data_IF_562961923937
#
_entry.id   IF_562961923937
#
_cell.length_a   1.000
_cell.length_b   1.000
_cell.length_c   1.000
_cell.angle_alpha   90.00
_cell.angle_beta   90.00
_cell.angle_gamma   90.00
#
_symmetry.space_group_name_H-M   'P 1'
#
loop_
_entity.id
_entity.type
_entity.pdbx_description
1 polymer ?
#
# COMPACT_ATOMS: atom_id res chain seq x y z
N UNK A 1 -4.84 -20.79 -19.80
CA UNK A 1 -5.88 -19.81 -19.16
C UNK A 1 -6.62 -20.04 -18.05
N UNK A 2 -6.45 -19.02 -16.98
CA UNK A 2 -7.57 -18.94 -16.02
C UNK A 2 -8.53 -18.02 -16.52
N UNK A 3 -10.01 -18.77 -16.29
CA UNK A 3 -11.24 -18.26 -16.25
C UNK A 3 -11.35 -17.59 -14.82
N UNK A 4 -10.92 -17.20 -13.71
CA UNK A 4 -10.48 -17.22 -12.41
C UNK A 4 -9.30 -16.97 -11.86
N UNK A 5 -8.54 -15.84 -11.83
CA UNK A 5 -7.50 -15.34 -10.85
C UNK A 5 -7.43 -15.80 -9.27
N UNK A 6 -6.67 -16.91 -9.47
CA UNK A 6 -6.59 -16.91 -7.19
C UNK A 6 -5.27 -16.12 -6.85
N UNK A 7 -6.06 -14.93 -6.03
CA UNK A 7 -4.92 -13.87 -5.31
C UNK A 7 -4.92 -14.80 -3.91
N UNK A 8 -3.79 -15.17 -3.17
CA UNK A 8 -3.16 -14.91 -2.06
C UNK A 8 -2.92 -14.05 -1.33
N UNK A 9 -3.06 -13.27 -0.27
CA UNK A 9 -2.56 -11.92 0.08
C UNK A 9 -2.32 -12.40 1.66
N UNK A 10 -0.67 -12.21 1.97
CA UNK A 10 -0.05 -12.41 3.26
C UNK A 10 -0.28 -10.88 3.78
N UNK A 11 -0.50 -10.86 5.16
CA UNK A 11 -0.78 -9.53 5.45
C UNK A 11 0.33 -9.53 7.18
N UNK A 12 1.83 -9.30 7.36
CA UNK A 12 2.61 -9.48 8.36
C UNK A 12 2.71 -7.88 8.71
N UNK A 13 2.39 -7.39 10.15
CA UNK A 13 2.50 -6.20 10.60
C UNK A 13 2.02 -5.81 9.90
N UNK A 14 2.04 -4.56 10.26
CA UNK A 14 0.84 -3.31 9.62
C UNK A 14 1.58 -2.00 9.43
N UNK A 15 1.02 -1.46 7.62
CA UNK A 15 1.22 -0.21 7.29
C UNK A 15 -0.09 0.05 6.64
N UNK A 16 -0.52 1.54 6.35
CA UNK A 16 -1.70 1.56 5.41
C UNK A 16 -2.07 0.92 4.54
N UNK A 17 -1.31 1.04 3.35
CA UNK A 17 -1.21 -0.32 2.17
C UNK A 17 -2.29 -1.76 2.82
N UNK A 18 -1.52 -2.58 3.82
CA UNK A 18 -1.88 -3.30 4.57
C UNK A 18 -3.34 -3.61 4.81
N UNK A 19 -4.15 -2.41 5.42
CA UNK A 19 -5.49 -2.40 5.65
C UNK A 19 -6.16 -2.42 4.47
N UNK A 20 -5.67 -2.00 3.45
CA UNK A 20 -6.46 -1.34 1.86
C UNK A 20 -6.97 -2.64 1.12
N UNK A 21 -5.35 -3.23 0.71
CA UNK A 21 -4.71 -3.91 -0.70
C UNK A 21 -5.74 -5.10 -0.90
N UNK A 22 -6.92 -5.40 -0.13
CA UNK A 22 -7.68 -6.60 -0.88
C UNK A 22 -8.56 -5.82 -1.10
N UNK A 23 -9.14 -5.05 -0.51
CA UNK A 23 -10.78 -4.12 -1.04
C UNK A 23 -10.44 -3.55 -1.86
N UNK A 24 -8.92 -2.91 -2.23
CA UNK A 24 -8.56 -1.67 -3.53
C UNK A 24 -9.36 -2.59 -4.89
N UNK A 25 -8.75 -3.79 -4.84
CA UNK A 25 -9.05 -4.70 -6.15
C UNK A 25 -10.04 -5.23 -6.21
N UNK A 26 -11.16 -5.11 -5.80
CA UNK A 26 -12.41 -5.67 -5.60
C UNK A 26 -13.45 -4.64 -4.50
N UNK A 27 -13.67 -3.36 -4.96
CA UNK A 27 -13.93 -2.60 -4.09
C UNK A 27 -15.41 -2.77 -3.73
N UNK A 28 -16.53 -3.22 -4.72
CA UNK A 28 -17.40 -3.77 -4.57
C UNK A 28 -18.09 -5.12 -4.75
N UNK A 29 -17.26 -5.99 -4.23
CA UNK A 29 -17.56 -7.44 -4.04
C UNK A 29 -17.97 -8.16 -4.94
N UNK A 30 -17.81 -7.84 -6.61
CA UNK A 30 -18.57 -7.84 -7.91
C UNK A 30 -18.02 -8.28 -8.94
N UNK A 31 -16.42 -8.46 -8.20
CA UNK A 31 -15.61 -9.17 -9.49
C UNK A 31 -15.92 -10.72 -9.79
N UNK A 32 -15.92 -10.49 -10.77
CA UNK A 32 -16.14 -12.25 -11.03
C UNK A 32 -14.68 -13.10 -11.57
N UNK A 33 -13.70 -12.43 -11.90
CA UNK A 33 -12.69 -12.48 -12.64
C UNK A 33 -11.33 -13.32 -11.59
N UNK A 34 -11.70 -13.26 -10.31
CA UNK A 34 -10.87 -13.09 -9.02
C UNK A 34 -11.58 -13.74 -7.87
N UNK A 35 -10.84 -14.94 -7.14
CA UNK A 35 -10.94 -15.04 -5.76
C UNK A 35 -9.75 -14.74 -4.98
N UNK A 36 -10.01 -14.44 -4.27
CA UNK A 36 -9.24 -14.01 -3.07
C UNK A 36 -9.02 -14.35 -1.68
N UNK A 37 -7.89 -15.72 -1.37
CA UNK A 37 -8.09 -15.32 0.14
C UNK A 37 -6.81 -14.44 1.01
N UNK A 38 -7.09 -14.14 2.37
CA UNK A 38 -5.89 -13.77 2.96
C UNK A 38 -5.97 -14.49 4.14
N UNK A 39 -4.66 -14.21 4.40
CA UNK A 39 -3.91 -14.88 5.93
C UNK A 39 -2.83 -13.88 6.07
N UNK A 40 -3.03 -13.59 7.49
CA UNK A 40 -2.16 -12.84 8.26
C UNK A 40 -1.81 -12.61 9.90
N UNK A 41 -0.64 -12.84 10.11
CA UNK A 41 -0.39 -12.34 11.41
C UNK A 41 -0.73 -11.42 12.27
N UNK A 42 -1.58 -10.56 11.92
CA UNK A 42 -1.86 -9.49 12.64
C UNK A 42 -0.49 -8.53 13.00
N UNK A 43 -0.67 -8.03 14.04
CA UNK A 43 1.14 -6.75 13.78
C UNK A 43 2.24 -7.59 14.12
N UNK A 44 2.31 -8.90 14.44
CA UNK A 44 3.43 -9.70 14.52
C UNK A 44 4.02 -9.82 12.84
N UNK A 45 5.47 -9.76 13.33
CA UNK A 45 6.22 -10.36 11.67
C UNK A 45 7.24 -11.00 12.76
N UNK A 46 7.20 -11.57 13.48
CA UNK A 46 8.83 -12.87 13.37
C UNK A 46 8.64 -13.67 12.73
N UNK A 47 9.97 -14.54 12.83
CA UNK A 47 10.08 -15.34 11.69
C UNK A 47 9.25 -16.33 11.17
N UNK A 48 8.15 -17.35 12.80
CA UNK A 48 7.36 -18.37 12.42
C UNK A 48 6.53 -17.82 12.30
N UNK A 49 6.20 -16.85 12.78
CA UNK A 49 4.55 -15.93 12.27
C UNK A 49 4.21 -15.93 10.54
N UNK A 50 5.29 -15.09 9.91
CA UNK A 50 5.42 -15.56 8.50
C UNK A 50 5.70 -16.29 8.22
N UNK A 51 6.23 -17.17 8.50
CA UNK A 51 6.06 -18.28 7.83
C UNK A 51 5.04 -19.44 7.46
N UNK A 52 4.28 -19.47 8.73
CA UNK A 52 3.23 -19.77 9.32
C UNK A 52 1.77 -19.20 8.10
N UNK A 53 1.85 -18.00 7.86
CA UNK A 53 1.15 -16.93 7.38
C UNK A 53 1.30 -17.85 5.56
N UNK A 54 2.84 -17.75 5.62
CA UNK A 54 3.02 -17.93 3.83
C UNK A 54 2.70 -19.77 3.49
N UNK A 55 2.80 -20.70 4.11
CA UNK A 55 2.06 -21.70 4.06
C UNK A 55 0.74 -22.03 4.04
N UNK A 56 0.13 -21.55 4.98
CA UNK A 56 -1.50 -21.14 5.17
C UNK A 56 -1.89 -20.73 3.52
N UNK A 57 -1.44 -19.44 3.37
CA UNK A 57 -1.79 -19.27 2.09
C UNK A 57 -1.69 -20.47 0.39
N UNK A 58 -0.52 -21.54 0.69
CA UNK A 58 -0.64 -22.21 -0.22
C UNK A 58 -1.30 -22.59 0.01
N UNK A 59 -2.09 -22.93 0.85
CA UNK A 59 -3.16 -24.22 0.51
C UNK A 59 -4.31 -23.70 -0.12
N UNK A 60 -4.49 -22.20 -0.69
CA UNK A 60 -5.11 -22.54 -1.42
C UNK A 60 -4.93 -22.41 -2.72
N UNK A 61 -3.33 -22.65 -3.01
CA UNK A 61 -2.95 -22.76 -4.05
C UNK A 61 -3.61 -21.29 -5.22
N UNK A 62 -2.92 -20.46 -4.87
CA UNK A 62 -2.97 -18.97 -5.62
C UNK A 62 -1.71 -19.31 -6.81
N UNK A 63 -2.47 -17.78 -7.72
CA UNK A 63 -1.90 -18.33 -9.16
C UNK A 63 -1.03 -16.85 -8.84
N UNK A 64 -1.27 -16.00 -7.90
CA UNK A 64 -0.36 -14.57 -8.06
C UNK A 64 -0.60 -14.45 -6.16
N UNK A 65 0.65 -14.05 -5.00
CA UNK A 65 0.63 -13.87 -3.58
C UNK A 65 0.82 -12.15 -3.91
N UNK A 66 0.63 -11.51 -2.91
CA UNK A 66 1.03 -10.56 -2.64
C UNK A 66 1.72 -10.42 -1.17
N UNK A 67 2.34 -9.91 -0.91
CA UNK A 67 2.99 -10.35 0.69
C UNK A 67 3.19 -8.70 1.33
N UNK A 68 2.72 -8.17 2.17
CA UNK A 68 2.46 -6.85 2.57
C UNK A 68 2.93 -6.74 3.76
N UNK A 69 4.11 -5.85 3.85
CA UNK A 69 4.48 -5.83 5.23
C UNK A 69 5.79 -4.31 5.16
N UNK A 70 5.23 -4.13 6.54
CA UNK A 70 6.77 -2.81 6.63
C UNK A 70 8.12 -3.16 7.20
N UNK A 71 8.49 -2.76 6.16
CA UNK A 71 10.51 -3.13 5.77
C UNK A 71 9.90 -4.46 5.54
N UNK A 72 10.18 -4.48 4.32
CA UNK A 72 10.26 -5.77 3.54
C UNK A 72 11.65 -6.83 4.05
N UNK A 73 12.55 -5.86 4.01
CA UNK A 73 14.14 -6.20 4.52
C UNK A 73 14.47 -7.39 5.89
N UNK A 74 13.31 -6.88 6.72
CA UNK A 74 13.30 -7.93 7.64
C UNK A 74 13.38 -9.24 7.65
N UNK A 75 13.88 -10.15 8.35
CA UNK A 75 14.04 -11.85 8.46
C UNK A 75 12.45 -12.80 8.43
N UNK A 76 11.65 -12.38 8.88
CA UNK A 76 10.07 -12.05 8.43
C UNK A 76 10.10 -12.14 7.03
N UNK A 77 9.11 -11.24 7.29
CA UNK A 77 8.61 -10.57 6.05
C UNK A 77 9.86 -11.67 4.42
N UNK A 78 10.92 -11.73 4.65
CA UNK A 78 12.03 -12.51 3.65
C UNK A 78 11.66 -13.97 3.62
N UNK A 79 11.74 -14.44 4.98
CA UNK A 79 11.08 -16.09 5.06
C UNK A 79 9.94 -16.19 4.17
N UNK A 80 9.11 -15.18 4.37
CA UNK A 80 7.41 -15.26 3.97
C UNK A 80 7.58 -15.34 2.59
N UNK A 81 8.41 -14.50 1.37
CA UNK A 81 8.14 -14.31 -0.03
C UNK A 81 9.43 -15.44 -0.38
N UNK A 82 10.45 -16.22 0.40
CA UNK A 82 11.19 -16.87 -0.05
C UNK A 82 10.09 -18.51 -0.13
N UNK A 83 9.55 -18.63 0.86
CA UNK A 83 8.64 -19.76 0.69
C UNK A 83 7.33 -19.89 -0.02
N UNK A 84 6.74 -18.65 -0.59
CA UNK A 84 6.02 -18.75 -1.69
C UNK A 84 6.94 -19.08 -2.92
N UNK A 85 8.06 -18.26 -3.28
CA UNK A 85 8.82 -18.15 -4.59
C UNK A 85 9.27 -19.91 -4.63
N UNK A 86 9.80 -20.22 -3.27
CA UNK A 86 10.18 -21.67 -3.68
C UNK A 86 8.77 -22.66 -4.13
N UNK A 87 7.54 -22.55 -3.60
CA UNK A 87 6.66 -23.16 -4.17
C UNK A 87 6.39 -23.04 -5.97
N UNK A 88 7.05 -22.15 -5.81
CA UNK A 88 6.50 -21.73 -7.96
C UNK A 88 5.86 -20.76 -8.13
N UNK A 89 5.32 -20.10 -7.39
CA UNK A 89 4.01 -19.03 -7.40
C UNK A 89 4.36 -17.95 -7.69
N UNK A 90 4.36 -16.94 -8.53
CA UNK A 90 4.67 -15.78 -8.50
C UNK A 90 4.31 -14.58 -7.49
N UNK A 91 4.84 -13.79 -6.87
CA UNK A 91 5.16 -12.91 -5.54
C UNK A 91 5.15 -11.38 -5.69
N UNK A 92 4.52 -10.60 -5.48
CA UNK A 92 4.46 -8.74 -5.53
C UNK A 92 4.80 -8.86 -3.67
N UNK A 93 5.97 -8.01 -3.73
CA UNK A 93 6.01 -7.67 -2.17
C UNK A 93 5.86 -5.81 -2.17
N UNK A 94 4.76 -5.81 -0.74
CA UNK A 94 4.28 -4.25 -0.93
C UNK A 94 4.59 -3.70 0.06
N UNK A 95 5.47 -2.71 0.24
CA UNK A 95 5.97 -2.27 1.30
C UNK A 95 6.12 -0.77 1.62
N UNK A 96 6.53 -0.08 2.74
CA UNK A 96 7.32 1.38 2.69
C UNK A 96 8.14 1.23 2.20
N UNK A 97 9.08 2.42 2.39
CA UNK A 97 10.67 3.70 1.81
C UNK A 97 11.70 2.30 2.78
N UNK A 98 11.65 1.87 3.67
CA UNK A 98 13.11 0.93 3.83
C UNK A 98 12.89 -0.66 3.08
N UNK A 99 11.89 -0.78 2.24
CA UNK A 99 12.02 -1.77 1.54
C UNK A 99 12.83 -1.31 0.54
N UNK A 100 13.17 -0.33 -0.13
CA UNK A 100 14.28 -0.18 -0.72
C UNK A 100 15.50 -1.05 -0.79
N UNK A 101 15.50 -1.26 0.86
CA UNK A 101 17.02 -2.11 1.00
C UNK A 101 16.63 -3.56 0.38
N UNK A 102 15.61 -4.01 0.15
CA UNK A 102 15.41 -5.55 -0.12
C UNK A 102 15.23 -5.46 -1.90
N UNK A 103 15.61 -4.56 -2.51
CA UNK A 103 15.25 -4.45 -4.37
C UNK A 103 16.33 -5.51 -4.63
N UNK A 104 17.68 -5.02 -4.68
CA UNK A 104 18.61 -6.28 -5.07
C UNK A 104 18.15 -7.41 -4.78
N UNK A 105 17.59 -7.83 -3.69
CA UNK A 105 17.51 -9.28 -3.43
C UNK A 105 16.57 -9.91 -3.97
N UNK A 106 14.99 -9.00 -4.31
CA UNK A 106 13.67 -9.07 -5.00
C UNK A 106 14.31 -9.49 -6.55
N UNK A 107 14.61 -8.14 -7.20
CA UNK A 107 15.27 -8.81 -8.09
C UNK A 107 16.01 -9.94 -9.18
N UNK A 108 16.89 -10.02 -8.11
CA UNK A 108 17.52 -11.58 -8.10
C UNK A 108 16.73 -12.46 -7.99
N UNK A 109 15.89 -12.55 -7.15
CA UNK A 109 14.97 -13.84 -6.89
C UNK A 109 13.50 -13.94 -7.70
N UNK A 110 13.84 -12.95 -8.91
CA UNK A 110 12.44 -12.37 -9.81
C UNK A 110 11.10 -12.32 -9.12
N UNK A 111 11.35 -11.25 -7.85
CA UNK A 111 9.82 -11.27 -7.34
C UNK A 111 9.73 -9.33 -7.87
N UNK A 112 8.21 -9.45 -8.20
CA UNK A 112 8.05 -7.61 -8.14
C UNK A 112 7.97 -7.42 -6.55
N UNK A 113 7.99 -5.99 -6.60
CA UNK A 113 7.71 -4.94 -5.74
C UNK A 113 6.63 -3.50 -6.13
N UNK A 114 5.85 -3.61 -4.88
CA UNK A 114 5.27 -2.16 -5.03
C UNK A 114 5.64 -1.10 -3.52
N UNK A 115 6.76 -0.02 -3.92
CA UNK A 115 6.91 0.47 -2.64
C UNK A 115 7.19 2.07 -1.97
N UNK A 116 5.74 1.92 -1.24
CA UNK A 116 5.28 3.29 -1.15
C UNK A 116 5.78 3.98 -0.49
N UNK A 117 6.55 5.48 -0.71
CA UNK A 117 7.53 6.33 0.03
C UNK A 117 6.30 6.97 1.06
N UNK A 118 5.34 7.04 0.58
CA UNK A 118 4.83 7.86 1.64
C UNK A 118 3.12 6.95 2.79
N UNK A 119 3.30 5.86 2.68
CA UNK A 119 3.45 4.32 3.68
C UNK A 119 4.91 4.55 5.22
N UNK A 120 3.89 5.92 6.05
CA UNK A 120 5.23 5.99 6.56
C UNK A 120 5.23 4.91 8.23
N UNK A 121 6.28 4.97 8.34
CA UNK A 121 6.20 4.28 10.05
C UNK A 121 5.44 5.68 11.05
N UNK A 122 4.70 4.63 12.19
CA UNK A 122 4.10 5.17 13.18
C UNK A 122 5.28 5.47 14.57
N UNK A 123 4.69 6.62 14.94
CA UNK A 123 5.16 6.76 16.70
C UNK A 123 5.29 5.74 17.24
N UNK A 124 5.84 4.50 17.18
CA UNK A 124 5.85 3.50 18.60
C UNK A 124 6.33 3.36 19.64
N UNK A 125 6.06 4.59 20.47
CA UNK A 125 6.66 4.47 21.83
C UNK A 125 5.20 4.37 22.68
N UNK A 126 5.47 3.35 24.04
CA UNK A 126 4.86 3.08 24.49
C UNK A 126 3.64 4.34 25.49
N UNK A 127 4.59 4.85 25.66
CA UNK A 127 4.39 5.88 26.13
C UNK A 127 3.49 7.05 25.76
N UNK A 128 3.16 7.05 24.65
CA UNK A 128 2.31 7.73 23.27
C UNK A 128 1.22 7.06 22.72
N UNK A 129 1.59 5.86 22.16
CA UNK A 129 1.13 4.80 20.97
C UNK A 129 0.36 4.41 21.95
N UNK A 130 -1.26 4.40 21.86
CA UNK A 130 -2.44 3.95 22.56
C UNK A 130 -3.18 3.16 21.52
N UNK A 131 -3.99 2.36 21.60
CA UNK A 131 -5.16 1.84 20.26
C UNK A 131 -5.62 2.90 19.28
N UNK A 132 -5.92 4.25 20.02
CA UNK A 132 -6.87 5.07 19.52
C UNK A 132 -5.85 5.85 18.69
N UNK A 133 -5.00 6.01 19.50
CA UNK A 133 -3.73 7.14 18.48
C UNK A 133 -3.29 6.36 17.28
N UNK A 134 -2.92 4.86 17.74
CA UNK A 134 -2.78 3.70 16.53
C UNK A 134 -3.72 3.65 15.25
N UNK A 135 -5.02 3.92 15.90
CA UNK A 135 -6.00 4.17 14.59
C UNK A 135 -5.86 5.17 14.07
N UNK A 136 -5.94 6.75 14.26
CA UNK A 136 -6.16 7.93 13.98
C UNK A 136 -5.03 7.60 13.12
N UNK A 137 -3.54 7.57 13.69
CA UNK A 137 -2.58 7.74 12.59
C UNK A 137 -2.76 6.65 11.30
N UNK A 138 -3.26 5.56 11.21
CA UNK A 138 -3.53 4.89 10.24
C UNK A 138 -4.38 5.75 9.56
N UNK A 139 -5.88 5.95 9.86
CA UNK A 139 -6.62 6.33 9.20
C UNK A 139 -5.91 7.82 8.12
N UNK A 140 -5.27 8.32 8.44
CA UNK A 140 -4.67 9.82 8.32
C UNK A 140 -4.19 9.21 6.78
N UNK A 141 -3.12 7.93 7.44
CA UNK A 141 -2.17 7.45 6.52
C UNK A 141 -3.11 7.39 5.01
N UNK A 142 -4.17 6.02 5.35
CA UNK A 142 -5.25 5.90 4.04
C UNK A 142 -5.75 7.01 3.45
N UNK A 143 -5.72 8.28 4.16
CA UNK A 143 -6.47 9.07 3.70
C UNK A 143 -5.28 10.25 2.73
N UNK A 144 -4.22 10.14 2.90
CA UNK A 144 -3.16 10.83 2.37
C UNK A 144 -2.78 9.59 1.29
N UNK A 145 -3.16 8.28 1.28
CA UNK A 145 -2.48 7.34 0.30
C UNK A 145 -3.72 7.38 -1.12
N UNK A 146 -4.85 7.48 -0.69
CA UNK A 146 -5.86 7.34 -1.38
C UNK A 146 -5.91 8.63 -1.88
N UNK A 147 -5.93 9.76 -1.73
CA UNK A 147 -6.25 11.09 -2.10
C UNK A 147 -5.26 11.71 -2.86
N UNK A 148 -3.56 10.83 -2.73
CA UNK A 148 -2.54 11.24 -3.89
C UNK A 148 -2.80 10.93 -4.90
N UNK A 149 -3.16 9.72 -5.21
CA UNK A 149 -2.75 8.63 -5.93
C UNK A 149 -2.21 7.53 -6.00
N UNK A 150 -2.21 6.97 -4.49
CA UNK A 150 -0.39 5.84 -3.92
C UNK A 150 -1.54 4.66 -4.61
N UNK A 151 -2.63 4.78 -4.41
CA UNK A 151 -3.25 3.59 -4.12
C UNK A 151 -3.60 3.17 -5.92
N UNK A 152 -4.11 3.88 -6.32
CA UNK A 152 -4.26 4.09 -7.67
C UNK A 152 -3.29 3.36 -8.50
N UNK A 153 -1.68 3.40 -8.31
CA UNK A 153 -0.59 2.91 -8.83
C UNK A 153 -0.40 1.65 -8.39
N UNK A 154 -1.21 1.09 -7.06
CA UNK A 154 -0.94 -0.07 -6.70
C UNK A 154 -1.94 -0.78 -7.86
N UNK A 155 -3.32 -0.12 -7.60
CA UNK A 155 -4.12 -0.95 -8.25
C UNK A 155 -3.58 -1.16 -9.76
N UNK A 156 -3.35 -0.20 -10.50
CA UNK A 156 -2.88 -0.02 -12.02
C UNK A 156 -2.04 -1.58 -12.01
N UNK A 157 -0.89 -1.52 -11.13
CA UNK A 157 0.18 -2.34 -11.54
C UNK A 157 -0.27 -4.14 -11.16
N UNK A 158 -0.84 -3.80 -10.12
CA UNK A 158 -1.42 -5.47 -9.54
C UNK A 158 -2.56 -5.94 -10.54
N UNK A 159 -3.42 -4.83 -11.70
CA UNK A 159 -4.14 -5.23 -12.50
C UNK A 159 -3.73 -5.97 -13.68
N UNK A 160 -2.66 -4.95 -13.49
CA UNK A 160 -1.48 -5.76 -15.01
C UNK A 160 -1.10 -7.20 -14.97
N UNK A 161 -0.66 -7.46 -13.88
CA UNK A 161 -0.20 -8.76 -12.74
C UNK A 161 -1.28 -9.76 -13.12
N UNK A 162 -2.39 -9.21 -12.88
CA UNK A 162 -3.93 -9.91 -13.01
C UNK A 162 -4.12 -10.25 -14.34
N UNK A 163 -4.21 -9.62 -15.17
CA UNK A 163 -4.28 -9.57 -17.03
C UNK A 163 -3.08 -10.14 -17.51
N UNK A 164 -1.98 -10.45 -16.82
CA UNK A 164 -0.76 -10.94 -17.79
C UNK A 164 -0.73 -12.69 -17.55
N UNK A 165 -1.09 -12.59 -15.84
CA UNK A 165 -1.86 -14.47 -15.89
C UNK A 165 -2.94 -14.96 -16.37
N UNK A 166 -3.84 -13.86 -16.76
CA UNK A 166 -4.96 -14.34 -17.10
C UNK A 166 -4.25 -14.29 -18.96
N UNK A 167 -3.33 -14.08 -19.30
CA UNK A 167 -2.95 -13.99 -21.06
C UNK A 167 -1.68 -14.86 -21.30
N UNK A 168 -1.29 -15.74 -19.69
CA UNK A 168 -0.37 -16.62 -19.79
C UNK A 168 1.26 -15.75 -20.51
N UNK A 169 1.29 -14.60 -19.93
CA UNK A 169 2.53 -13.54 -19.92
C UNK A 169 2.64 -12.75 -18.48
N UNK A 170 2.83 -13.59 -17.34
CA UNK A 170 2.58 -13.11 -16.17
C UNK A 170 3.77 -11.95 -15.95
N UNK A 171 3.21 -10.53 -15.66
CA UNK A 171 4.05 -9.23 -15.37
C UNK A 171 3.97 -9.39 -13.68
N UNK A 172 4.92 -9.12 -13.06
CA UNK A 172 5.61 -8.61 -11.82
C UNK A 172 6.02 -7.42 -12.46
N UNK A 173 5.45 -5.80 -11.33
CA UNK A 173 5.36 -4.73 -10.56
C UNK A 173 6.89 -4.51 -10.23
N UNK A 174 8.26 -3.27 -10.49
CA UNK A 174 9.61 -3.22 -10.23
C UNK A 174 9.03 -1.60 -9.91
N UNK A 175 8.22 -0.83 -8.68
CA UNK A 175 7.62 0.23 -8.56
C UNK A 175 7.90 0.70 -7.69
N UNK A 176 8.66 1.65 -8.02
CA UNK A 176 8.94 2.56 -5.99
C UNK A 176 7.81 3.60 -6.53
N UNK A 177 6.59 3.73 -5.57
CA UNK A 177 5.96 4.94 -5.74
C UNK A 177 6.27 6.28 -4.96
N UNK A 178 6.83 6.97 -5.81
CA UNK A 178 6.97 7.95 -5.57
C UNK A 178 6.17 9.43 -5.59
N UNK A 179 6.34 10.80 -5.21
CA UNK A 179 5.29 11.57 -5.00
C UNK A 179 5.11 11.47 -6.36
N UNK A 180 6.04 12.05 -7.18
CA UNK A 180 5.62 12.30 -8.65
C UNK A 180 4.52 10.92 -9.30
N UNK A 181 5.36 9.79 -9.26
CA UNK A 181 4.34 8.77 -9.39
C UNK A 181 2.83 8.62 -8.93
N UNK A 182 2.49 8.92 -7.76
CA UNK A 182 1.16 8.91 -7.36
C UNK A 182 0.48 10.05 -7.73
N UNK A 183 1.01 11.40 -7.69
CA UNK A 183 0.04 12.37 -8.29
C UNK A 183 -0.36 12.40 -9.55
N UNK A 184 0.65 11.96 -10.83
CA UNK A 184 0.29 11.83 -11.63
C UNK A 184 -0.63 10.58 -12.10
N UNK A 185 -0.71 9.63 -11.85
CA UNK A 185 -1.66 9.10 -11.53
C UNK A 185 -2.91 8.84 -11.61
N UNK A 186 -2.90 9.83 -10.06
CA UNK A 186 -4.19 10.23 -9.54
C UNK A 186 -4.96 11.42 -10.61
N UNK A 187 -4.74 11.94 -11.43
CA UNK A 187 -4.81 12.63 -12.65
C UNK A 187 -5.66 13.69 -12.44
N UNK A 188 -4.98 14.80 -11.19
CA UNK A 188 -5.81 15.98 -10.70
C UNK A 188 -5.79 17.12 -11.91
N UNK A 189 -6.81 17.89 -12.19
CA UNK A 189 -6.82 18.79 -13.60
C UNK A 189 -6.72 20.26 -12.82
N UNK A 190 -7.06 20.41 -11.30
CA UNK A 190 -6.78 21.52 -11.28
C UNK A 190 -4.99 21.66 -10.26
N UNK A 191 -4.72 22.64 -11.18
CA UNK A 191 -3.05 22.60 -10.64
C UNK A 191 -2.94 22.97 -8.79
N UNK A 192 -3.82 23.57 -8.57
CA UNK A 192 -3.60 23.80 -6.91
C UNK A 192 -4.37 22.48 -6.20
N UNK A 193 -4.81 21.30 -6.99
CA UNK A 193 -5.22 20.11 -6.10
C UNK A 193 -3.99 19.56 -6.52
N UNK A 194 -3.54 19.47 -7.92
CA UNK A 194 -2.27 18.98 -7.66
C UNK A 194 -0.87 19.10 -6.69
N UNK A 195 -0.60 20.44 -6.41
CA UNK A 195 0.39 20.93 -5.71
C UNK A 195 0.12 20.45 -4.14
N UNK A 196 -1.19 20.68 -3.79
CA UNK A 196 -1.67 20.35 -2.58
C UNK A 196 -1.60 19.10 -2.24
N UNK A 197 -1.89 17.72 -3.28
CA UNK A 197 -1.45 16.06 -3.23
C UNK A 197 0.39 16.36 -3.06
N UNK A 198 0.87 17.33 -4.16
CA UNK A 198 2.54 16.60 -4.42
C UNK A 198 2.68 17.44 -2.27
N UNK A 199 2.53 18.31 -1.81
CA UNK A 199 3.01 18.59 -0.91
C UNK A 199 2.32 17.38 1.13
N UNK A 200 1.01 17.04 0.64
CA UNK A 200 0.61 16.01 1.58
C UNK A 200 1.56 15.00 1.63
N UNK A 201 1.85 14.15 -0.03
CA UNK A 201 2.89 12.72 -0.24
C UNK A 201 3.60 13.14 0.54
N UNK A 202 4.39 14.23 0.36
CA UNK A 202 5.86 14.60 0.87
C UNK A 202 6.01 14.98 2.59
N UNK A 203 4.72 15.46 3.02
CA UNK A 203 4.81 15.38 4.20
C UNK A 203 4.55 13.95 4.96
N UNK A 204 3.91 13.14 4.45
CA UNK A 204 3.53 11.81 4.76
C UNK A 204 4.81 11.40 4.68
N UNK A 205 6.08 11.61 3.38
CA UNK A 205 7.06 10.61 3.59
C UNK A 205 8.06 10.96 4.66
N UNK A 206 7.76 12.36 5.09
CA UNK A 206 8.62 12.88 5.88
C UNK A 206 8.62 12.59 7.24
N UNK A 207 7.20 12.05 7.53
CA UNK A 207 7.02 11.37 9.15
C UNK A 207 7.88 10.28 9.66
N UNK A 208 8.04 9.24 8.67
CA UNK A 208 8.95 8.63 8.79
C UNK A 208 10.42 9.20 9.43
N UNK A 209 10.62 9.99 8.91
CA UNK A 209 12.19 10.39 9.48
C UNK A 209 12.00 10.66 10.84
N UNK A 210 11.07 11.70 11.29
CA UNK A 210 10.76 11.73 12.60
C UNK A 210 10.30 10.69 13.87
N UNK A 211 9.55 9.65 13.05
CA UNK A 211 9.14 8.38 13.64
C UNK A 211 10.71 7.64 14.26
N UNK A 212 11.36 7.56 12.75
CA UNK A 212 12.47 6.77 13.07
C UNK A 212 13.21 7.64 14.25
N UNK A 213 13.54 8.45 14.46
CA UNK A 213 14.34 9.24 15.37
C UNK A 213 13.94 9.57 16.65
N UNK A 214 12.63 9.76 16.80
CA UNK A 214 11.80 9.09 18.51
C UNK A 214 11.64 7.76 18.54
N UNK A 215 11.54 7.18 17.75
CA UNK A 215 11.42 5.49 18.25
C UNK A 215 13.10 4.87 18.32
N UNK A 216 14.23 5.19 17.79
CA UNK A 216 15.31 4.48 17.78
C UNK A 216 16.42 5.41 18.13
N UNK A 217 16.67 6.39 17.83
CA UNK A 217 17.66 7.17 18.11
C UNK A 217 17.51 8.15 19.61
N UNK A 218 16.62 8.87 19.81
CA UNK A 218 16.50 9.35 21.39
C UNK A 218 16.16 8.65 22.35
N UNK A 219 16.95 8.76 23.25
CA UNK A 219 16.40 8.13 24.61
C UNK A 219 16.04 8.89 25.66
N UNK A 220 16.02 9.89 25.85
CA UNK A 220 15.19 10.67 26.55
C UNK A 220 13.48 11.16 26.61
N UNK A 221 12.48 10.42 27.59
CA UNK A 221 11.48 10.69 27.19
C UNK A 221 10.94 11.79 27.41
N UNK A 222 11.42 13.14 27.57
CA UNK A 222 10.94 14.18 27.80
C UNK A 222 11.28 14.96 26.17
N UNK A 223 12.28 14.21 25.01
CA UNK A 223 12.77 14.51 24.14
C UNK A 223 11.46 13.87 22.53
N UNK A 224 11.71 12.33 23.21
CA UNK A 224 11.18 11.42 22.26
C UNK A 224 9.69 11.76 22.29
N UNK A 225 9.12 11.40 23.42
CA UNK A 225 7.57 11.58 23.79
C UNK A 225 7.26 12.82 22.32
N UNK A 226 7.71 14.22 22.65
CA UNK A 226 6.67 14.88 21.84
C UNK A 226 7.55 15.39 20.40
N UNK A 227 8.64 14.30 20.35
CA UNK A 227 9.04 13.85 18.49
C UNK A 227 8.04 12.73 18.00
N UNK A 228 7.88 11.63 18.75
CA UNK A 228 6.62 11.18 17.79
C UNK A 228 5.35 11.85 17.62
N UNK A 229 5.05 12.61 18.87
CA UNK A 229 3.34 13.11 18.80
C UNK A 229 3.80 14.10 17.96
N UNK A 230 4.74 14.63 17.36
CA UNK A 230 4.83 15.65 16.43
C UNK A 230 4.66 15.10 14.81
N UNK A 231 5.27 13.85 14.98
CA UNK A 231 5.15 12.98 13.46
C UNK A 231 3.53 12.74 13.23
N UNK A 232 3.27 12.67 14.42
CA UNK A 232 1.52 12.15 14.02
C UNK A 232 1.00 13.04 13.96
N UNK A 233 1.10 14.89 14.02
CA UNK A 233 0.29 15.92 13.81
C UNK A 233 0.81 16.45 12.60
N UNK A 234 1.79 15.83 12.01
CA UNK A 234 2.39 16.36 10.65
C UNK A 234 1.48 15.45 9.64
N UNK A 235 1.26 13.88 9.97
CA UNK A 235 0.48 13.17 9.16
C UNK A 235 -1.16 13.66 9.18
N UNK A 236 -1.56 14.25 10.30
CA UNK A 236 -2.67 14.84 10.44
C UNK A 236 -3.11 15.79 9.03
N UNK A 237 -2.06 16.72 9.53
CA UNK A 237 -1.76 17.90 7.95
C UNK A 237 -1.94 17.76 7.02
N UNK A 238 -1.18 16.44 7.08
CA UNK A 238 -0.82 15.64 5.68
C UNK A 238 -2.18 15.32 5.03
N UNK A 239 -2.92 14.62 6.02
CA UNK A 239 -4.37 14.04 5.33
C UNK A 239 -5.23 15.36 5.06
N UNK A 240 -5.37 16.50 5.91
CA UNK A 240 -6.09 17.11 6.13
C UNK A 240 -5.65 18.04 4.51
N UNK A 241 -4.57 18.36 3.70
CA UNK A 241 -4.16 18.77 2.80
C UNK A 241 -4.75 18.10 1.77
N UNK A 242 -4.32 16.51 1.65
CA UNK A 242 -4.91 15.86 0.58
C UNK A 242 -6.10 15.70 0.63
N UNK A 243 -7.11 15.97 1.90
CA UNK A 243 -8.92 16.52 1.74
C UNK A 243 -8.88 17.15 0.78
N UNK A 244 -8.26 18.38 1.22
CA UNK A 244 -8.31 19.68 0.63
C UNK A 244 -8.19 19.25 -1.26
N UNK A 245 -6.83 19.02 -1.60
CA UNK A 245 -6.88 18.61 -3.36
C UNK A 245 -8.26 17.93 -3.79
N UNK A 246 -8.55 16.57 -2.89
CA UNK A 246 -9.85 15.83 -3.76
C UNK A 246 -11.36 17.30 -3.63
N UNK A 247 -11.37 17.74 -2.94
CA UNK A 247 -12.61 18.79 -2.88
C UNK A 247 -12.35 19.73 -3.74
N UNK A 248 -11.05 20.08 -4.30
CA UNK A 248 -10.88 21.24 -5.56
C UNK A 248 -11.37 20.59 -6.52
N UNK A 249 -10.89 19.04 -7.24
CA UNK A 249 -11.11 18.10 -7.97
C UNK A 249 -13.05 17.94 -8.30
N UNK A 250 -13.46 17.77 -7.15
CA UNK A 250 -14.98 17.85 -6.75
C UNK A 250 -15.48 19.35 -6.97
N UNK A 251 -15.26 20.32 -6.49
CA UNK A 251 -15.82 21.65 -6.80
C UNK A 251 -15.81 22.13 -8.25
N UNK A 252 -14.69 21.30 -9.26
CA UNK A 252 -14.65 21.61 -10.62
C UNK A 252 -15.61 20.29 -11.29
N UNK A 253 -15.73 18.98 -10.73
CA UNK A 253 -16.84 17.74 -11.51
C UNK A 253 -15.32 17.20 -12.05
N UNK A 254 -14.39 17.39 -11.94
CA UNK A 254 -13.13 17.00 -12.25
C UNK A 254 -12.30 15.50 -11.64
N UNK A 255 -12.68 14.87 -10.49
CA UNK A 255 -12.29 14.47 -9.80
C UNK A 255 -12.32 12.68 -10.25
N UNK A 256 -11.11 12.35 -11.01
CA UNK A 256 -10.82 10.78 -11.84
C UNK A 256 -11.42 9.65 -10.57
N UNK A 257 -12.34 8.76 -11.39
CA UNK A 257 -12.61 7.74 -10.74
C UNK A 257 -12.50 6.65 -11.49
N UNK A 258 -12.18 5.44 -11.22
CA UNK A 258 -11.35 4.10 -11.80
C UNK A 258 -12.17 2.74 -11.23
N UNK A 259 -12.94 2.54 -11.46
CA UNK A 259 -13.88 1.29 -10.60
C UNK A 259 -13.56 0.31 -11.51
N UNK A 260 -13.59 -1.11 -10.87
CA UNK A 260 -13.41 -2.25 -11.83
C UNK A 260 -15.02 -2.48 -12.31
N UNK A 261 -14.89 -2.95 -13.38
CA UNK A 261 -16.05 -3.38 -13.75
C UNK A 261 -16.14 -5.42 -13.41
N UNK A 262 -17.05 -5.98 -13.96
CA UNK A 262 -17.41 -7.07 -13.04
C UNK A 262 -16.69 -8.35 -13.77
N UNK A 263 -15.96 -8.04 -15.17
CA UNK A 263 -15.07 -8.84 -15.91
C UNK A 263 -13.48 -8.53 -15.35
N UNK A 264 -13.11 -7.64 -14.57
CA UNK A 264 -12.08 -6.82 -13.78
C UNK A 264 -11.50 -6.04 -14.70
N UNK A 265 -12.06 -5.05 -15.83
CA UNK A 265 -11.48 -4.03 -16.43
C UNK A 265 -11.49 -2.97 -15.34
N UNK A 266 -10.56 -2.11 -15.46
CA UNK A 266 -10.29 -1.37 -15.02
C UNK A 266 -10.83 0.18 -16.04
N UNK A 267 -11.91 0.68 -15.27
CA UNK A 267 -13.28 1.35 -16.14
C UNK A 267 -12.47 3.38 -15.87
N UNK A 268 -12.75 4.13 -16.57
CA UNK A 268 -12.47 5.45 -16.14
C UNK A 268 -13.80 6.27 -16.55
N UNK A 269 -13.41 7.19 -15.17
CA UNK A 269 -14.69 9.18 -15.65
C UNK A 269 -13.99 9.68 -14.95
N UNK A 270 -14.59 10.98 -14.77
CA UNK A 270 -14.52 12.35 -13.94
C UNK A 270 -15.42 12.94 -13.78
N UNK A 271 -17.00 13.13 -14.72
CA UNK A 271 -17.76 13.84 -14.16
C UNK A 271 -18.60 12.66 -13.25
N UNK A 272 -19.17 13.65 -12.28
CA UNK A 272 -20.00 12.83 -11.53
C UNK A 272 -21.11 11.95 -11.87
N UNK A 273 -22.19 12.50 -12.98
CA UNK A 273 -23.06 12.06 -13.53
C UNK A 273 -22.69 11.06 -14.70
N UNK A 274 -21.34 10.93 -15.57
CA UNK A 274 -21.48 9.80 -16.51
C UNK A 274 -20.93 8.87 -16.21
N UNK A 275 -21.02 7.88 -17.02
CA UNK A 275 -20.71 6.32 -16.59
C UNK A 275 -19.32 5.99 -17.07
N UNK A 276 -18.75 5.52 -16.29
CA UNK A 276 -17.29 4.77 -16.69
C UNK A 276 -17.19 4.35 -17.76
N UNK A 277 -16.06 4.13 -18.51
CA UNK A 277 -15.87 3.93 -19.62
C UNK A 277 -14.58 2.94 -19.57
#
# INVERSE_FOLDING_TARGET
>A
MFSKVRIGVVKVGNIGTSTMIDLLLDERAEREDIDFRIVGSGPKMQEEDCKECAQKILEFNPHLVLIVSPNPALPGPTAARRIVAGAGKPVIVIGDAPGKKAVPDLEKEGMGYLLIEADAMIGARREFLDPAEMALFNANVIKVLAATGAFNVICEEVEKAIEGIKKGSPYLPRVVITRQKAVETAGFQNPYALAKAMAAYEMAKKVADLSVEGCFKMKEMKEYVPTVASSHEMMETAARLAGEARELEKATDSLLRRPHADDGKLLSKRKLMEKPG
#
